data_IF_116515119716
#
_entry.id   IF_116515119716
#
_cell.length_a   1.000
_cell.length_b   1.000
_cell.length_c   1.000
_cell.angle_alpha   90.00
_cell.angle_beta   90.00
_cell.angle_gamma   90.00
#
_symmetry.space_group_name_H-M   'P 1'
#
loop_
_entity.id
_entity.type
_entity.pdbx_description
1 polymer ?
#
# COMPACT_ATOMS: atom_id res chain seq x y z
N UNK A 1 -11.24 11.59 1.24
CA UNK A 1 -10.22 10.63 1.00
C UNK A 1 -9.60 11.56 0.29
N UNK A 2 -8.11 11.11 0.90
CA UNK A 2 -6.63 12.09 -0.06
C UNK A 2 -6.60 12.12 -1.83
N UNK A 3 -6.95 13.33 -2.46
CA UNK A 3 -7.43 13.60 -3.41
C UNK A 3 -5.98 12.71 -4.41
N UNK A 4 -4.51 12.65 -3.96
CA UNK A 4 -3.71 12.67 -4.62
C UNK A 4 -3.61 10.65 -4.98
N UNK A 5 -4.55 10.04 -3.84
CA UNK A 5 -4.84 8.72 -3.88
C UNK A 5 -5.87 8.75 -4.60
N UNK A 6 -7.06 9.62 -5.03
CA UNK A 6 -7.42 9.14 -6.23
C UNK A 6 -7.27 9.64 -7.54
N UNK A 7 -6.01 10.65 -7.77
CA UNK A 7 -5.66 11.43 -8.26
C UNK A 7 -4.73 9.90 -9.52
N UNK A 8 -3.89 9.22 -8.36
CA UNK A 8 -2.96 8.45 -8.98
C UNK A 8 -3.88 7.18 -9.35
N UNK A 9 -4.76 6.91 -9.04
CA UNK A 9 -5.60 5.50 -9.22
C UNK A 9 -6.32 5.96 -10.33
N UNK A 10 -6.80 6.57 -10.89
CA UNK A 10 -7.33 7.53 -11.88
C UNK A 10 -6.29 6.99 -13.35
N UNK A 11 -5.04 8.06 -13.32
CA UNK A 11 -4.34 8.07 -13.81
C UNK A 11 -3.56 6.34 -14.39
N UNK A 12 -3.15 5.91 -13.65
CA UNK A 12 -2.61 4.70 -13.57
C UNK A 12 -3.54 3.41 -14.52
N UNK A 13 -4.85 3.67 -13.96
CA UNK A 13 -6.15 2.86 -14.72
C UNK A 13 -5.90 3.28 -15.85
N UNK A 14 -6.32 4.69 -16.29
CA UNK A 14 -6.58 4.96 -17.67
C UNK A 14 -4.97 4.71 -18.84
N UNK A 15 -4.01 4.97 -18.00
CA UNK A 15 -2.58 4.10 -18.45
C UNK A 15 -2.74 2.49 -19.17
N UNK A 16 -3.17 1.91 -18.26
CA UNK A 16 -2.92 0.50 -17.93
C UNK A 16 -3.87 0.04 -19.47
N UNK A 17 -5.06 0.49 -19.12
CA UNK A 17 -6.00 0.61 -20.04
C UNK A 17 -5.40 0.99 -21.61
N UNK A 18 -4.65 1.66 -21.94
CA UNK A 18 -3.95 2.43 -22.76
C UNK A 18 -2.67 2.22 -23.70
N UNK A 19 -1.62 1.17 -22.13
CA UNK A 19 -1.03 -0.29 -22.33
C UNK A 19 -1.61 -1.07 -23.24
N UNK A 20 -2.63 -1.73 -23.20
CA UNK A 20 -3.51 -3.05 -23.37
C UNK A 20 -3.16 -4.22 -21.85
N UNK A 21 -2.80 -3.29 -20.81
CA UNK A 21 -2.60 -4.23 -19.56
C UNK A 21 -3.85 -4.38 -18.57
N UNK A 22 -4.40 -3.73 -19.15
CA UNK A 22 -5.80 -3.95 -17.93
C UNK A 22 -7.06 -4.53 -19.28
N UNK A 23 -7.77 -5.59 -18.46
CA UNK A 23 -8.92 -6.29 -19.01
C UNK A 23 -9.30 -6.93 -18.05
N UNK A 24 -11.06 -7.58 -18.48
CA UNK A 24 -11.56 -8.75 -18.25
C UNK A 24 -10.69 -9.41 -17.86
N UNK A 25 -11.21 -11.08 -17.00
CA UNK A 25 -10.21 -12.64 -17.16
C UNK A 25 -10.41 -13.05 -18.29
N UNK A 26 -11.44 -13.19 -19.26
CA UNK A 26 -10.68 -12.83 -20.68
C UNK A 26 -9.65 -12.66 -21.27
N UNK A 27 -9.48 -11.56 -20.87
CA UNK A 27 -8.69 -10.68 -21.92
C UNK A 27 -6.91 -11.18 -21.31
N UNK A 28 -6.90 -11.44 -20.40
CA UNK A 28 -5.74 -12.32 -19.98
C UNK A 28 -5.34 -11.75 -18.65
N UNK A 29 -5.45 -10.17 -18.78
CA UNK A 29 -5.17 -9.22 -17.73
C UNK A 29 -5.66 -8.66 -16.79
N UNK A 30 -4.74 -8.48 -15.52
CA UNK A 30 -5.88 -8.09 -14.18
C UNK A 30 -6.77 -6.50 -14.38
N UNK A 31 -7.75 -6.62 -13.52
CA UNK A 31 -8.85 -5.89 -13.35
C UNK A 31 -8.72 -4.08 -13.33
N UNK A 32 -9.52 -3.35 -13.96
CA UNK A 32 -8.78 -2.26 -12.89
C UNK A 32 -8.72 -2.03 -11.52
N UNK A 33 -9.74 -2.67 -10.87
CA UNK A 33 -9.86 -3.01 -9.38
C UNK A 33 -8.43 -3.50 -8.99
N UNK A 34 -8.14 -4.42 -9.45
CA UNK A 34 -6.52 -5.15 -9.12
C UNK A 34 -5.14 -3.42 -9.39
N UNK A 35 -5.58 -2.76 -10.30
CA UNK A 35 -4.56 -1.56 -10.43
C UNK A 35 -5.01 -0.78 -9.64
N UNK A 36 -6.27 -0.19 -8.99
CA UNK A 36 -6.48 0.79 -7.94
C UNK A 36 -6.02 -0.06 -6.51
N UNK A 37 -5.93 -1.19 -6.66
CA UNK A 37 -5.18 -1.62 -5.39
C UNK A 37 -3.78 -1.68 -5.53
N UNK A 38 -2.90 -1.41 -6.25
CA UNK A 38 -1.64 -1.68 -6.62
C UNK A 38 -1.12 -0.02 -6.59
N UNK A 39 -2.11 0.73 -7.00
CA UNK A 39 -1.76 2.36 -6.26
C UNK A 39 -2.00 2.74 -4.83
N UNK A 40 -2.85 2.29 -4.21
CA UNK A 40 -3.04 2.27 -2.51
C UNK A 40 -2.09 1.52 -2.43
N UNK A 41 -1.40 0.39 -2.30
CA UNK A 41 -0.42 -0.61 -2.06
C UNK A 41 0.73 0.20 -1.82
N UNK A 42 1.41 0.75 -2.97
CA UNK A 42 2.38 1.55 -3.48
C UNK A 42 2.42 2.96 -2.37
N UNK A 43 1.17 3.72 -2.47
CA UNK A 43 0.97 4.57 -1.44
C UNK A 43 1.23 4.20 -0.02
N UNK A 44 1.05 3.31 0.61
CA UNK A 44 1.40 2.57 1.94
C UNK A 44 2.37 2.40 2.51
N UNK A 45 3.12 1.33 0.85
CA UNK A 45 4.50 1.27 1.45
C UNK A 45 5.38 2.05 1.28
N UNK A 46 5.11 3.25 0.30
CA UNK A 46 5.99 4.06 0.26
C UNK A 46 5.82 5.83 0.56
N UNK A 47 4.88 5.88 1.08
CA UNK A 47 4.37 7.10 1.44
C UNK A 47 3.71 7.40 2.88
N UNK A 48 2.91 6.25 3.26
CA UNK A 48 2.48 6.28 4.61
C UNK A 48 1.32 6.12 4.44
N UNK A 49 0.45 6.18 3.54
CA UNK A 49 -0.71 5.48 3.45
C UNK A 49 -1.36 4.75 4.70
N UNK A 50 -1.87 4.93 5.65
CA UNK A 50 -2.50 4.04 6.70
C UNK A 50 -2.96 2.79 5.88
N UNK A 51 -3.22 1.51 6.39
CA UNK A 51 -4.20 0.82 6.19
C UNK A 51 -5.52 0.45 7.05
N UNK A 52 -6.61 0.93 6.53
CA UNK A 52 -8.08 0.58 6.78
C UNK A 52 -8.40 -0.69 8.06
N UNK A 53 -7.68 -1.29 7.40
CA UNK A 53 -7.78 -2.94 7.69
C UNK A 53 -6.94 -3.35 9.32
N UNK A 54 -5.80 -2.88 9.20
CA UNK A 54 -5.15 -2.75 9.91
C UNK A 54 -5.10 -1.93 11.02
N UNK A 55 -6.02 -0.68 11.19
CA UNK A 55 -6.26 0.23 12.04
C UNK A 55 -7.59 -0.69 12.66
N UNK A 56 -8.25 -1.66 12.34
CA UNK A 56 -9.62 -2.27 12.64
C UNK A 56 -9.50 -2.87 13.73
N UNK A 57 -8.25 -3.55 14.50
CA UNK A 57 -8.05 -4.02 15.38
C UNK A 57 -8.47 -3.24 16.75
N UNK A 58 -8.27 -2.00 16.67
CA UNK A 58 -8.58 -1.12 18.00
C UNK A 58 -10.36 -0.63 17.74
N UNK A 59 -11.21 -1.87 17.50
CA UNK A 59 -12.32 -1.37 17.36
C UNK A 59 -12.89 -2.41 18.83
N UNK A 60 -14.19 -1.50 20.12
CA UNK A 60 -14.41 -2.38 21.31
C UNK A 60 -15.11 -3.53 20.58
N UNK A 61 -15.06 -4.68 21.33
CA UNK A 61 -15.96 -5.68 21.26
C UNK A 61 -17.63 -5.57 20.99
N UNK A 62 -17.85 -6.10 20.12
CA UNK A 62 -19.08 -5.77 19.61
C UNK A 62 -19.49 -5.05 18.02
N UNK A 63 -18.58 -4.65 17.57
CA UNK A 63 -18.77 -3.78 16.04
C UNK A 63 -18.47 -4.98 15.44
N UNK A 64 -19.62 -5.30 14.93
CA UNK A 64 -19.53 -5.87 13.54
C UNK A 64 -18.40 -6.62 13.13
N UNK A 65 -17.75 -7.74 13.94
CA UNK A 65 -16.42 -8.69 13.02
C UNK A 65 -17.15 -9.61 12.44
N UNK A 66 -17.74 -9.21 11.13
CA UNK A 66 -18.37 -10.73 10.31
C UNK A 66 -17.02 -11.06 9.71
N UNK A 67 -16.95 -12.03 10.44
CA UNK A 67 -16.02 -13.39 10.38
C UNK A 67 -17.18 -14.02 9.50
N UNK A 68 -17.37 -14.58 8.43
CA UNK A 68 -18.01 -15.71 8.19
C UNK A 68 -17.58 -16.56 7.83
N UNK A 69 -17.72 -17.77 8.70
CA UNK A 69 -17.24 -19.47 8.12
C UNK A 69 -15.62 -18.97 8.48
N UNK A 70 -15.36 -20.66 7.82
CA UNK A 70 -13.31 -21.01 7.47
C UNK A 70 -13.71 -20.73 6.00
N UNK A 71 -13.71 -19.46 5.66
CA UNK A 71 -13.82 -19.30 4.65
C UNK A 71 -13.91 -17.99 3.76
N UNK A 72 -13.43 -17.11 4.33
CA UNK A 72 -12.40 -15.45 4.12
C UNK A 72 -12.40 -14.32 3.34
N UNK A 73 -13.55 -14.12 4.00
CA UNK A 73 -14.10 -12.61 4.17
C UNK A 73 -13.54 -11.49 4.80
N UNK A 74 -12.78 -10.67 5.28
CA UNK A 74 -12.52 -9.61 6.17
C UNK A 74 -13.30 -8.66 5.61
N UNK A 75 -14.01 -7.89 6.18
CA UNK A 75 -15.06 -6.75 5.94
C UNK A 75 -13.83 -5.69 7.39
N UNK A 76 -13.55 -5.98 8.31
CA UNK A 76 -13.24 -5.07 9.17
C UNK A 76 -12.30 -3.66 8.74
N UNK A 77 -12.50 -2.79 8.34
CA UNK A 77 -11.91 -1.61 8.54
C UNK A 77 -12.53 -0.77 8.99
N UNK A 78 -11.38 0.58 9.27
CA UNK A 78 -11.99 1.88 10.17
C UNK A 78 -12.23 2.60 8.48
N UNK A 79 -12.97 3.29 9.22
CA UNK A 79 -13.43 5.12 7.92
C UNK A 79 -12.43 5.77 8.42
N UNK A 80 -12.07 7.12 7.39
CA UNK A 80 -11.38 8.00 7.87
C UNK A 80 -11.21 9.17 8.77
N UNK A 81 -12.46 8.48 9.87
CA UNK A 81 -12.89 9.69 11.03
C UNK A 81 -12.00 8.74 11.91
N UNK A 82 -12.17 7.74 11.77
CA UNK A 82 -11.59 6.62 13.21
C UNK A 82 -10.12 6.42 12.87
N UNK A 83 -9.92 6.37 11.65
CA UNK A 83 -8.24 6.56 11.37
C UNK A 83 -7.04 7.22 12.02
N UNK A 84 -7.96 8.89 11.32
CA UNK A 84 -6.94 10.03 12.02
C UNK A 84 -7.27 10.00 13.60
N UNK A 85 -8.29 8.99 13.75
CA UNK A 85 -8.33 9.29 15.55
C UNK A 85 -7.41 8.35 16.31
N UNK A 86 -7.08 7.06 15.20
CA UNK A 86 -6.57 5.95 15.64
C UNK A 86 -4.74 6.92 15.16
N UNK A 87 -4.60 7.44 14.45
CA UNK A 87 -3.49 8.22 14.38
C UNK A 87 -2.83 9.15 14.94
N UNK A 88 -3.59 9.81 15.71
CA UNK A 88 -3.65 11.13 16.40
C UNK A 88 -3.36 12.35 15.62
N UNK A 89 -4.10 12.47 14.80
CA UNK A 89 -4.08 13.86 13.50
C UNK A 89 -5.19 14.37 13.78
N UNK A 90 -5.67 14.65 15.10
CA UNK A 90 -6.44 16.09 15.28
C UNK A 90 -6.04 16.97 14.75
N UNK A 91 -7.32 18.03 14.68
CA UNK A 91 -6.67 19.16 14.15
C UNK A 91 -6.23 20.04 15.08
N UNK A 92 -6.05 20.05 16.73
CA UNK A 92 -5.92 20.54 17.70
C UNK A 92 -4.48 20.55 17.75
N UNK A 93 -3.99 19.12 16.95
CA UNK A 93 -2.56 18.85 17.36
C UNK A 93 -1.46 19.24 16.10
N UNK A 94 -2.32 19.89 15.07
CA UNK A 94 -1.48 20.58 13.84
C UNK A 94 -1.24 21.68 13.98
N UNK A 95 -1.55 22.71 14.83
CA UNK A 95 -1.26 23.85 14.67
C UNK A 95 0.20 24.04 15.37
N UNK A 96 0.27 25.21 14.32
CA UNK A 96 2.40 25.13 14.72
C UNK A 96 3.34 24.19 14.10
N UNK A 97 2.70 23.42 13.30
CA UNK A 97 3.28 22.81 12.42
C UNK A 97 3.71 22.82 11.22
N UNK A 98 5.00 22.74 10.65
CA UNK A 98 5.47 23.44 9.43
C UNK A 98 4.99 22.40 8.24
N UNK A 99 4.13 23.20 7.20
CA UNK A 99 3.19 22.61 6.43
C UNK A 99 4.34 21.54 5.37
N UNK A 100 4.05 20.28 5.35
CA UNK A 100 5.21 19.60 5.00
C UNK A 100 5.34 19.48 3.16
N UNK A 101 6.33 18.82 2.60
CA UNK A 101 6.30 19.01 1.10
C UNK A 101 5.95 18.01 0.92
N UNK A 102 4.42 18.56 0.71
CA UNK A 102 3.93 17.66 -0.33
C UNK A 102 4.52 17.38 -1.69
N UNK A 103 4.72 16.28 -1.94
CA UNK A 103 5.06 15.43 -2.73
C UNK A 103 3.73 15.76 -4.24
N UNK A 104 4.27 15.93 -5.68
CA UNK A 104 3.40 16.49 -6.61
C UNK A 104 2.83 15.36 -7.11
N UNK A 105 2.03 14.96 -7.45
CA UNK A 105 1.09 14.18 -8.52
C UNK A 105 2.09 13.54 -9.50
N UNK A 106 2.94 14.33 -10.22
CA UNK A 106 3.75 13.86 -11.31
C UNK A 106 4.68 12.88 -10.53
N UNK A 107 5.28 13.39 -9.67
CA UNK A 107 6.37 12.65 -8.58
C UNK A 107 5.37 11.50 -8.04
N UNK A 108 4.44 11.49 -7.46
CA UNK A 108 3.81 10.34 -7.16
C UNK A 108 3.19 8.94 -8.36
N UNK A 109 3.35 9.62 -9.93
CA UNK A 109 3.49 9.17 -10.77
C UNK A 109 4.15 8.26 -11.23
N UNK A 110 5.72 8.78 -10.89
CA UNK A 110 7.11 8.49 -11.75
C UNK A 110 7.22 7.23 -10.62
N UNK A 111 6.98 7.52 -9.33
CA UNK A 111 7.00 6.63 -8.07
C UNK A 111 6.93 5.47 -8.03
N UNK A 112 5.04 5.43 -8.78
CA UNK A 112 4.33 4.34 -8.67
C UNK A 112 5.17 3.57 -10.15
N UNK A 113 5.26 4.29 -11.22
CA UNK A 113 6.02 3.02 -12.04
C UNK A 113 7.41 2.78 -12.20
N UNK A 114 8.85 3.68 -11.53
CA UNK A 114 9.78 2.97 -11.09
C UNK A 114 9.78 2.11 -9.81
N UNK A 115 8.51 2.14 -8.78
CA UNK A 115 8.48 1.01 -7.32
C UNK A 115 8.02 -0.44 -7.75
N UNK A 116 7.46 -0.27 -9.03
CA UNK A 116 6.70 -1.32 -9.74
C UNK A 116 7.81 -2.47 -10.71
N UNK A 117 8.32 -1.50 -11.56
CA UNK A 117 9.85 -2.00 -12.71
C UNK A 117 10.78 -2.47 -11.59
N UNK A 118 10.99 -1.46 -10.47
CA UNK A 118 12.37 -2.30 -10.26
C UNK A 118 12.88 -2.70 -8.51
N UNK A 119 11.12 -2.37 -8.01
CA UNK A 119 11.12 -2.33 -6.55
C UNK A 119 10.39 -3.76 -5.86
N UNK A 120 9.83 -3.78 -6.48
CA UNK A 120 8.04 -4.81 -5.99
C UNK A 120 9.26 -5.80 -6.11
N UNK A 121 8.97 -6.94 -5.05
CA UNK A 121 9.21 -8.21 -5.93
C UNK A 121 8.58 -9.03 -6.48
N UNK A 122 8.35 -9.52 -7.72
CA UNK A 122 7.15 -9.91 -8.81
C UNK A 122 6.91 -11.11 -8.10
N UNK A 123 7.99 -12.38 -7.84
CA UNK A 123 8.10 -13.51 -7.60
C UNK A 123 6.98 -13.59 -6.72
N UNK A 124 7.73 -12.78 -5.52
CA UNK A 124 7.46 -13.42 -3.77
C UNK A 124 6.97 -12.27 -3.29
N UNK A 125 6.78 -11.43 -3.35
CA UNK A 125 6.10 -10.43 -2.58
C UNK A 125 4.49 -9.99 -2.80
N UNK A 126 3.52 -10.04 -2.05
CA UNK A 126 2.48 -9.61 -2.48
C UNK A 126 1.59 -8.38 -1.80
N UNK A 127 1.08 -7.36 -2.77
CA UNK A 127 1.02 -6.16 -2.73
C UNK A 127 -0.59 -6.35 -1.72
N UNK A 128 -0.38 -6.45 -0.76
CA UNK A 128 -1.84 -6.60 0.48
C UNK A 128 -1.93 -5.04 0.73
N UNK A 129 -3.29 -4.37 0.19
CA UNK A 129 -3.52 -3.13 1.20
C UNK A 129 -4.24 -3.39 2.50
N UNK A 130 -5.01 -4.50 2.80
CA UNK A 130 -4.91 -4.66 4.25
C UNK A 130 -3.93 -4.94 4.85
N UNK A 131 -2.88 -5.26 4.52
CA UNK A 131 -1.58 -5.00 6.01
C UNK A 131 -0.99 -3.94 6.04
N UNK A 132 -0.77 -3.17 3.89
CA UNK A 132 -0.54 -2.07 3.90
C UNK A 132 1.42 -1.83 3.97
N UNK A 133 2.05 -3.12 4.48
CA UNK A 133 3.57 -3.30 4.71
C UNK A 133 3.71 -4.45 3.44
N UNK A 134 4.99 -4.54 3.66
CA UNK A 134 5.92 -5.00 2.13
C UNK A 134 6.05 -6.97 2.71
N UNK A 135 5.25 -7.63 2.04
CA UNK A 135 5.29 -9.34 3.02
C UNK A 135 5.58 -10.01 1.52
N UNK A 136 6.02 -11.02 2.07
CA UNK A 136 6.59 -12.71 0.83
C UNK A 136 5.26 -13.05 1.08
N UNK A 137 4.70 -13.81 -0.01
CA UNK A 137 3.50 -14.85 -0.28
C UNK A 137 4.01 -16.46 0.96
N UNK A 138 5.15 -16.14 1.27
CA UNK A 138 5.84 -17.24 2.74
C UNK A 138 4.99 -16.91 4.17
N UNK A 139 4.77 -15.34 3.87
CA UNK A 139 4.47 -15.35 5.35
C UNK A 139 2.83 -15.50 6.00
N UNK A 140 2.78 -16.53 7.12
CA UNK A 140 2.19 -16.82 7.66
C UNK A 140 0.17 -15.75 7.20
N UNK A 141 0.57 -14.46 7.14
CA UNK A 141 -0.32 -13.78 6.59
C UNK A 141 -0.69 -14.24 5.29
N UNK A 142 -0.59 -14.81 4.17
CA UNK A 142 -0.97 -15.36 3.17
C UNK A 142 -1.01 -16.98 3.09
N UNK A 143 -0.64 -17.57 3.98
CA UNK A 143 -1.07 -19.09 4.28
C UNK A 143 -2.06 -19.77 3.38
N UNK A 144 -2.88 -18.75 3.42
CA UNK A 144 -4.53 -19.43 2.51
C UNK A 144 -4.48 -18.38 1.81
N UNK A 145 -4.00 -17.73 0.79
CA UNK A 145 -3.96 -17.20 -0.19
C UNK A 145 -3.73 -17.83 -1.12
N UNK A 146 -4.66 -18.14 -2.38
CA UNK A 146 -4.68 -19.35 -3.10
C UNK A 146 -4.26 -18.98 -4.22
N UNK A 147 -3.27 -19.48 -4.83
CA UNK A 147 -2.16 -19.30 -6.39
C UNK A 147 -3.49 -19.90 -6.93
N UNK A 148 -4.20 -19.43 -8.02
CA UNK A 148 -5.18 -20.23 -9.16
C UNK A 148 -4.29 -21.65 -10.20
N UNK A 149 -2.77 -20.78 -10.39
CA UNK A 149 -1.97 -21.79 -11.13
C UNK A 149 -1.30 -22.72 -10.86
N UNK A 150 -1.16 -24.10 -11.51
CA UNK A 150 -0.27 -25.12 -10.69
C UNK A 150 1.64 -24.08 -11.00
N UNK A 151 1.74 -23.53 -11.64
CA UNK A 151 2.91 -23.00 -11.69
C UNK A 151 2.75 -21.51 -11.52
N UNK A 152 3.63 -21.19 -10.95
CA UNK A 152 4.01 -19.88 -10.28
C UNK A 152 3.89 -19.05 -11.04
N UNK A 153 2.42 -18.13 -11.15
CA UNK A 153 2.71 -16.66 -11.98
C UNK A 153 3.00 -15.60 -11.08
N UNK A 154 3.97 -14.89 -11.41
CA UNK A 154 4.18 -13.40 -11.02
C UNK A 154 3.03 -12.19 -10.47
N UNK A 155 3.51 -11.34 -10.12
CA UNK A 155 2.70 -10.32 -9.49
C UNK A 155 1.48 -10.94 -8.72
N UNK A 156 1.41 -11.12 -7.17
CA UNK A 156 0.76 -11.62 -6.34
C UNK A 156 -0.18 -10.06 -5.99
N UNK A 157 -1.35 -9.98 -5.90
CA UNK A 157 -2.45 -9.09 -5.20
C UNK A 157 -3.27 -9.52 -4.74
N UNK A 158 -3.60 -9.33 -3.43
CA UNK A 158 -4.58 -9.82 -2.21
C UNK A 158 -5.79 -9.26 -2.46
N UNK A 159 -7.07 -9.88 -2.42
CA UNK A 159 -8.06 -8.95 -2.54
C UNK A 159 -8.55 -9.08 -0.99
N UNK A 160 -8.39 -7.45 -0.22
CA UNK A 160 -8.85 -6.95 1.55
C UNK A 160 -9.61 -7.46 1.04
N UNK A 161 -10.73 -8.11 0.79
CA UNK A 161 -12.19 -8.67 1.89
C UNK A 161 -12.20 -10.13 1.30
N UNK A 162 -11.81 -10.73 0.31
CA UNK A 162 -11.47 -12.04 0.04
C UNK A 162 -10.44 -12.59 0.33
N UNK A 163 -9.48 -12.54 1.62
CA UNK A 163 -8.16 -12.61 1.77
C UNK A 163 -7.54 -13.75 1.03
N UNK A 164 -8.16 -14.71 0.59
CA UNK A 164 -7.82 -16.03 -0.05
C UNK A 164 -8.14 -15.98 -1.70
N UNK A 165 -8.30 -14.84 -1.70
CA UNK A 165 -8.16 -14.57 -3.31
C UNK A 165 -7.32 -13.90 -3.85
N UNK A 166 -6.65 -14.55 -4.36
CA UNK A 166 -5.32 -13.49 -5.64
C UNK A 166 -6.02 -13.35 -7.03
N UNK A 167 -5.57 -11.71 -6.89
CA UNK A 167 -6.41 -11.29 -8.63
C UNK A 167 -5.48 -11.48 -9.77
N UNK A 168 -4.10 -12.00 -9.02
CA UNK A 168 -3.33 -12.54 -10.35
C UNK A 168 -4.30 -13.96 -11.04
N UNK A 169 -5.35 -14.32 -11.26
CA UNK A 169 -5.79 -15.12 -11.75
C UNK A 169 -5.81 -15.35 -13.64
N UNK A 170 -6.10 -14.21 -13.74
CA UNK A 170 -6.24 -14.07 -15.20
C UNK A 170 -4.88 -14.05 -16.08
N UNK A 171 -3.76 -14.03 -15.15
CA UNK A 171 -2.13 -13.80 -15.73
C UNK A 171 -2.06 -15.58 -15.92
N UNK A 172 -1.31 -15.30 -16.93
CA UNK A 172 -0.34 -16.20 -17.07
C UNK A 172 1.16 -15.81 -17.33
N UNK A 173 2.64 -16.55 -17.39
CA UNK A 173 3.83 -15.91 -17.24
C UNK A 173 4.11 -15.21 -18.49
N UNK A 174 3.31 -15.35 -19.77
CA UNK A 174 3.64 -14.23 -20.85
C UNK A 174 2.89 -13.35 -20.31
N UNK A 175 1.52 -13.09 -20.32
CA UNK A 175 1.14 -11.81 -19.74
C UNK A 175 1.70 -11.27 -18.13
N UNK A 176 1.93 -11.65 -17.57
CA UNK A 176 2.64 -11.21 -16.53
C UNK A 176 4.24 -10.31 -17.05
N UNK A 177 5.13 -10.88 -18.26
CA UNK A 177 6.14 -10.41 -18.40
C UNK A 177 5.56 -9.72 -19.11
N UNK A 178 4.43 -9.38 -19.90
CA UNK A 178 3.91 -7.82 -20.81
C UNK A 178 3.31 -6.99 -19.81
N UNK A 179 2.59 -7.40 -18.77
CA UNK A 179 2.73 -6.66 -17.91
C UNK A 179 4.35 -5.96 -17.40
N UNK A 180 4.91 -6.23 -17.02
CA UNK A 180 6.20 -5.99 -16.41
C UNK A 180 7.00 -4.94 -17.19
N UNK A 181 6.85 -5.52 -18.64
CA UNK A 181 7.89 -5.08 -19.59
C UNK A 181 7.04 -3.54 -20.03
N UNK A 182 5.68 -3.30 -19.97
CA UNK A 182 4.92 -2.30 -19.81
C UNK A 182 5.30 -1.30 -18.69
N UNK A 183 5.28 -1.44 -17.57
CA UNK A 183 5.73 -0.48 -16.46
C UNK A 183 7.23 -0.42 -16.63
N UNK A 184 8.32 -1.41 -17.20
CA UNK A 184 9.56 -0.55 -17.35
C UNK A 184 9.55 0.46 -18.57
N UNK A 185 8.65 0.11 -19.43
CA UNK A 185 8.79 1.12 -20.42
C UNK A 185 8.08 2.78 -20.02
N UNK A 186 7.13 2.45 -19.03
CA UNK A 186 6.32 3.45 -18.75
C UNK A 186 7.46 3.89 -18.00
N UNK A 187 8.21 3.56 -17.04
CA UNK A 187 8.92 4.17 -16.06
C UNK A 187 10.23 5.17 -16.89
N UNK A 188 10.56 4.39 -17.57
CA UNK A 188 11.75 5.01 -18.73
C UNK A 188 11.20 5.94 -19.91
N UNK A 189 9.72 5.90 -19.91
CA UNK A 189 9.20 7.67 -20.78
C UNK A 189 9.11 8.24 -19.56
N UNK A 190 8.75 8.02 -18.54
CA UNK A 190 8.91 9.35 -17.40
C UNK A 190 10.05 9.71 -16.86
N UNK A 191 11.14 8.80 -16.58
CA UNK A 191 12.69 9.21 -16.20
C UNK A 191 13.23 9.98 -17.80
N UNK A 192 13.09 9.64 -18.63
CA UNK A 192 13.32 10.86 -19.66
C UNK A 192 12.41 11.92 -19.73
N UNK A 193 11.45 12.79 -18.90
CA UNK A 193 10.88 13.64 -18.51
C UNK A 193 9.91 13.75 -19.54
N UNK A 194 9.03 12.84 -19.99
CA UNK A 194 7.84 12.85 -20.69
C UNK A 194 6.67 13.20 -19.87
N UNK A 195 5.89 13.57 -20.54
CA UNK A 195 4.81 14.21 -19.69
C UNK A 195 3.87 12.70 -19.61
N UNK A 196 2.19 13.01 -19.08
CA UNK A 196 1.11 11.67 -19.19
C UNK A 196 0.37 11.70 -20.61
N UNK A 197 0.60 12.91 -21.65
CA UNK A 197 0.05 12.67 -22.58
C UNK A 197 1.01 11.53 -23.44
N UNK A 198 2.32 11.38 -23.08
CA UNK A 198 3.37 10.67 -23.83
C UNK A 198 3.12 9.26 -23.16
N UNK A 199 2.76 9.23 -22.00
CA UNK A 199 2.91 8.15 -21.47
C UNK A 199 1.43 7.37 -21.38
N UNK A 200 0.61 8.37 -22.11
CA UNK A 200 -0.85 7.53 -22.60
C UNK A 200 -0.42 7.24 -24.37
N UNK A 201 0.58 7.73 -25.22
CA UNK A 201 0.78 7.23 -26.19
C UNK A 201 -0.27 8.47 -27.37
N UNK A 202 -0.63 9.56 -26.38
CA UNK A 202 -1.81 10.54 -27.20
C UNK A 202 -0.36 11.45 -27.88
N UNK A 203 0.51 11.16 -28.73
CA UNK A 203 1.35 12.20 -29.56
C UNK A 203 0.48 13.04 -30.56
N UNK A 204 0.64 14.09 -29.78
CA UNK A 204 0.06 15.36 -30.46
C UNK A 204 0.36 15.68 -32.21
N UNK A 205 -0.06 15.56 -32.80
CA UNK A 205 0.55 16.20 -34.55
C UNK A 205 0.80 17.73 -33.77
N UNK A 206 1.44 17.98 -34.44
CA UNK A 206 1.35 19.47 -34.93
C UNK A 206 0.57 20.02 -35.83
N UNK A 207 -1.08 20.38 -35.25
CA UNK A 207 -1.75 21.09 -36.00
C UNK A 207 -2.06 22.75 -35.65
N UNK A 208 -1.51 23.36 -36.19
CA UNK A 208 -1.71 24.89 -36.38
C UNK A 208 -2.77 25.81 -35.58
N UNK A 209 -2.12 26.58 -35.27
CA UNK A 209 -2.60 28.11 -35.00
C UNK A 209 -3.86 28.16 -34.59
N UNK A 210 -4.64 27.52 -33.44
CA UNK A 210 -5.53 28.91 -33.42
C UNK A 210 -5.28 29.19 -31.51
N UNK A 211 -5.73 30.91 -31.66
CA UNK A 211 -5.46 31.33 -29.98
C UNK A 211 -6.04 30.70 -29.07
N UNK A 212 -5.37 31.22 -28.12
CA UNK A 212 -5.57 30.22 -26.80
C UNK A 212 -7.21 31.32 -26.16
N UNK A 213 -7.69 30.34 -25.98
CA UNK A 213 -9.25 30.99 -25.46
C UNK A 213 -8.67 32.14 -23.95
N UNK A 214 -9.41 32.90 -23.42
CA UNK A 214 -9.25 33.51 -21.78
C UNK A 214 -9.65 32.23 -21.21
N UNK A 215 -8.49 31.73 -20.26
CA UNK A 215 -9.71 31.46 -19.06
C UNK A 215 -10.26 32.25 -18.40
N UNK A 216 -11.82 31.10 -18.19
CA UNK A 216 -12.68 32.05 -17.22
C UNK A 216 -12.09 31.12 -15.97
N UNK A 217 -11.35 32.53 -15.22
CA UNK A 217 -11.39 32.59 -13.58
C UNK A 217 -12.63 31.60 -12.77
N UNK A 218 -13.17 30.72 -12.55
CA UNK A 218 -14.04 29.96 -11.38
C UNK A 218 -13.25 30.27 -10.05
N UNK A 219 -13.70 30.96 -9.38
CA UNK A 219 -13.77 31.66 -8.16
C UNK A 219 -13.24 30.61 -7.22
N UNK A 220 -12.48 30.20 -6.47
CA UNK A 220 -11.91 29.89 -5.23
C UNK A 220 -13.20 29.73 -4.41
N UNK A 221 -13.67 28.71 -4.58
CA UNK A 221 -15.07 28.42 -3.59
C UNK A 221 -13.77 27.60 -2.53
N UNK A 222 -13.56 28.02 -1.05
CA UNK A 222 -12.97 27.94 -0.48
C UNK A 222 -13.72 25.95 0.29
N UNK A 223 -12.89 25.38 0.05
CA UNK A 223 -13.19 23.88 0.24
C UNK A 223 -12.85 23.76 1.64
N UNK A 224 -14.39 24.25 2.70
CA UNK A 224 -14.40 23.93 3.85
C UNK A 224 -14.04 22.04 4.20
N UNK A 225 -12.84 22.16 5.01
CA UNK A 225 -12.48 20.46 4.63
C UNK A 225 -13.13 19.43 5.43
N UNK A 226 -14.78 19.16 4.55
CA UNK A 226 -15.92 18.43 4.96
C UNK A 226 -14.84 16.60 5.67
N UNK A 227 -15.36 16.29 6.41
CA UNK A 227 -14.37 15.08 7.67
C UNK A 227 -13.78 14.04 6.89
N UNK A 228 -14.30 13.50 5.94
CA UNK A 228 -13.52 12.42 4.86
C UNK A 228 -12.11 12.10 4.53
N UNK A 229 -11.24 13.38 4.97
CA UNK A 229 -9.82 12.86 4.30
C UNK A 229 -8.97 12.04 5.06
N UNK A 230 -8.25 11.36 4.39
CA UNK A 230 -6.87 11.09 5.52
C UNK A 230 -5.80 11.32 4.59
N UNK A 231 -5.57 12.58 5.19
CA UNK A 231 -3.73 13.36 4.86
C UNK A 231 -2.77 12.32 4.78
N UNK A 232 -2.12 11.78 3.57
CA UNK A 232 -0.48 11.03 4.10
C UNK A 232 -0.08 11.79 4.96
N UNK A 233 0.71 11.07 5.86
CA UNK A 233 1.33 11.34 6.90
C UNK A 233 2.91 12.22 6.05
N UNK A 234 3.15 13.29 5.48
CA UNK A 234 4.37 13.49 5.24
C UNK A 234 5.39 13.03 6.04
N UNK A 235 5.56 11.48 5.43
CA UNK A 235 7.43 11.40 5.23
C UNK A 235 7.64 11.34 3.88
N UNK A 236 7.89 12.80 3.55
CA UNK A 236 9.37 12.60 2.77
C UNK A 236 10.33 12.13 3.31
N UNK A 237 10.98 10.94 2.96
CA UNK A 237 12.38 10.63 3.30
C UNK A 237 13.17 11.48 3.77
N UNK A 238 13.34 11.24 4.87
CA UNK A 238 14.46 11.97 5.60
C UNK A 238 15.59 11.22 5.20
N UNK A 239 16.01 12.05 3.37
CA UNK A 239 17.51 11.52 2.80
C UNK A 239 18.73 11.82 3.59
N UNK A 240 18.52 12.63 4.73
CA UNK A 240 19.43 12.41 5.81
C UNK A 240 19.71 10.88 6.37
N UNK A 241 20.97 10.55 5.66
CA UNK A 241 20.99 9.21 5.81
C UNK A 241 20.77 9.05 7.44
N UNK A 242 20.22 7.43 7.48
CA UNK A 242 19.88 6.95 8.85
C UNK A 242 20.87 6.07 8.85
N UNK A 243 21.24 5.57 10.12
CA UNK A 243 22.32 4.72 10.31
C UNK A 243 21.94 3.87 11.65
N UNK A 244 21.96 2.32 10.91
CA UNK A 244 21.55 1.39 12.07
C UNK A 244 21.98 1.67 13.64
N UNK A 245 21.99 1.65 14.58
CA UNK A 245 22.63 1.81 15.76
C UNK A 245 23.24 0.51 16.60
N UNK A 246 22.45 -0.71 15.45
CA UNK A 246 22.93 -1.85 16.35
C UNK A 246 24.35 -2.34 14.98
N UNK A 247 23.69 -2.40 14.17
CA UNK A 247 24.76 -2.88 12.92
C UNK A 247 26.49 -2.04 12.30
N UNK A 248 26.09 -0.43 12.39
CA UNK A 248 25.89 0.41 11.76
C UNK A 248 25.70 0.70 10.22
N UNK A 249 24.85 0.39 9.70
CA UNK A 249 24.57 0.28 7.92
C UNK A 249 24.17 1.49 7.97
N UNK A 250 24.25 2.24 6.48
CA UNK A 250 23.62 3.29 6.08
C UNK A 250 22.65 3.36 5.70
N UNK A 251 21.17 4.22 5.53
CA UNK A 251 20.09 3.96 4.72
C UNK A 251 19.66 5.41 4.36
N UNK A 252 19.11 5.18 3.02
CA UNK A 252 18.58 6.49 2.60
C UNK A 252 16.79 7.05 3.30
N UNK A 253 17.21 7.06 4.72
CA UNK A 253 15.53 7.32 5.14
C UNK A 253 15.26 6.36 6.25
N UNK A 254 14.49 6.92 7.08
CA UNK A 254 14.32 6.10 8.09
C UNK A 254 13.35 4.65 8.22
N UNK A 255 12.16 4.96 6.84
CA UNK A 255 11.79 3.38 6.19
C UNK A 255 12.27 2.47 5.93
N UNK A 256 13.84 3.18 5.04
CA UNK A 256 14.73 1.57 4.91
C UNK A 256 15.27 1.22 5.93
N UNK A 257 15.44 1.86 7.06
CA UNK A 257 16.17 1.39 8.31
C UNK A 257 15.10 0.77 9.17
N UNK A 258 13.91 1.35 9.18
CA UNK A 258 12.98 0.53 9.50
C UNK A 258 12.89 -0.91 9.25
N UNK A 259 12.31 -1.03 7.98
CA UNK A 259 12.28 -2.15 7.06
C UNK A 259 13.86 -3.04 7.52
N UNK A 260 14.91 -2.61 7.35
CA UNK A 260 16.34 -3.20 8.08
C UNK A 260 15.92 -3.71 8.90
N UNK A 261 15.56 -2.77 10.09
CA UNK A 261 15.67 -3.30 11.91
C UNK A 261 14.49 -4.33 11.97
N UNK A 262 13.68 -4.44 10.77
CA UNK A 262 12.74 -5.63 11.48
C UNK A 262 12.90 -6.92 10.82
N UNK A 263 13.76 -6.70 9.52
CA UNK A 263 14.54 -7.76 8.57
C UNK A 263 15.60 -8.53 9.30
N UNK A 264 16.43 -7.88 10.23
CA UNK A 264 17.13 -7.86 11.13
C UNK A 264 16.80 -8.14 12.11
N UNK A 265 16.15 -8.07 12.78
CA UNK A 265 15.67 -7.95 13.96
C UNK A 265 16.94 -7.04 14.95
N UNK A 266 17.02 -5.86 14.10
CA UNK A 266 17.92 -4.88 14.60
C UNK A 266 16.83 -3.89 15.69
N UNK A 267 16.61 -4.02 16.57
CA UNK A 267 15.49 -3.15 17.20
C UNK A 267 16.72 -2.27 18.47
N UNK A 268 16.01 -1.18 18.15
CA UNK A 268 17.15 -0.16 19.08
C UNK A 268 16.70 -0.13 20.94
N UNK A 269 17.64 0.15 21.54
CA UNK A 269 18.07 -0.01 23.16
C UNK A 269 16.25 0.51 23.50
N UNK A 270 15.78 1.58 23.15
CA UNK A 270 14.41 1.67 24.11
C UNK A 270 13.49 0.80 23.60
N UNK A 271 13.26 0.22 22.27
CA UNK A 271 12.46 -0.96 21.88
C UNK A 271 12.50 -2.59 22.27
N UNK A 272 14.24 -2.44 22.89
CA UNK A 272 14.61 -4.14 23.38
C UNK A 272 13.86 -4.19 24.69
N UNK A 273 13.44 -2.61 25.41
CA UNK A 273 12.72 -2.95 26.79
C UNK A 273 11.38 -3.10 26.60
N UNK A 274 10.89 -2.75 25.53
CA UNK A 274 9.39 -2.83 25.18
C UNK A 274 9.44 -4.29 24.71
N UNK A 275 10.06 -4.35 23.79
CA UNK A 275 9.95 -6.04 23.52
C UNK A 275 9.71 -7.17 24.51
N UNK A 276 11.42 -6.71 25.72
CA UNK A 276 11.31 -8.00 27.01
C UNK A 276 10.15 -7.61 27.89
N UNK A 277 8.98 -6.59 27.92
CA UNK A 277 7.90 -5.96 28.57
C UNK A 277 7.06 -6.58 27.63
N UNK A 278 6.91 -6.99 26.64
CA UNK A 278 5.90 -7.48 25.83
C UNK A 278 6.27 -9.29 25.62
N UNK A 279 7.25 -9.53 25.40
CA UNK A 279 7.47 -10.84 25.65
C UNK A 279 7.75 -11.66 26.99
N UNK A 280 7.55 -10.94 28.44
CA UNK A 280 6.97 -11.44 29.53
C UNK A 280 5.86 -11.32 29.44
N UNK A 281 4.89 -10.18 28.84
CA UNK A 281 3.11 -10.45 29.19
C UNK A 281 2.80 -11.38 27.99
N UNK A 282 3.35 -12.01 27.37
CA UNK A 282 3.00 -13.31 26.23
C UNK A 282 3.66 -14.55 27.52
N UNK A 283 4.57 -14.43 27.68
CA UNK A 283 4.74 -15.76 28.08
C UNK A 283 3.67 -16.35 29.58
N UNK A 284 3.87 -15.04 30.08
CA UNK A 284 2.81 -15.36 31.29
C UNK A 284 0.93 -15.28 31.14
N UNK A 285 0.98 -15.05 29.63
CA UNK A 285 -0.24 -15.75 29.24
C UNK A 285 -0.18 -17.11 28.22
N UNK A 286 0.69 -17.04 28.35
CA UNK A 286 1.13 -18.26 27.19
C UNK A 286 0.49 -19.80 28.83
N UNK A 287 1.51 -19.41 29.60
CA UNK A 287 1.79 -20.04 31.05
C UNK A 287 -0.23 -20.67 31.55
N UNK A 288 -0.49 -19.45 31.65
CA UNK A 288 -2.10 -19.14 31.86
C UNK A 288 -2.92 -19.69 31.07
N UNK A 289 -2.70 -20.34 30.43
CA UNK A 289 -3.61 -20.99 29.01
C UNK A 289 -2.61 -22.45 28.93
N UNK A 290 -2.16 -22.66 29.40
CA UNK A 290 -1.41 -24.38 29.32
C UNK A 290 -2.13 -24.93 30.78
N UNK A 291 -1.73 -23.78 31.89
CA UNK A 291 -2.24 -23.81 33.03
C UNK A 291 -4.11 -24.71 33.01
N UNK A 292 -4.88 -23.84 32.49
CA UNK A 292 -6.57 -24.07 32.19
C UNK A 292 -6.24 -25.44 31.52
N UNK A 293 -5.80 -25.64 30.45
CA UNK A 293 -5.48 -26.93 29.50
C UNK A 293 -4.79 -27.89 30.19
N UNK A 294 -3.71 -28.10 31.71
CA UNK A 294 -3.79 -28.80 31.95
C UNK A 294 -4.79 -29.45 32.96
N UNK A 295 -5.15 -28.31 34.05
CA UNK A 295 -6.69 -28.52 34.82
C UNK A 295 -7.78 -29.23 34.40
N UNK A 296 -7.96 -28.93 33.03
CA UNK A 296 -8.77 -29.87 31.79
C UNK A 296 -8.64 -30.77 31.84
N UNK A 297 -7.51 -31.03 31.64
CA UNK A 297 -7.36 -32.55 31.29
C UNK A 297 -6.61 -33.68 32.52
N UNK A 298 -6.92 -33.40 33.56
CA UNK A 298 -6.80 -33.78 34.73
C UNK A 298 -8.27 -34.07 35.55
N UNK A 299 -8.94 -33.57 35.20
CA UNK A 299 -10.69 -33.69 35.33
C UNK A 299 -11.29 -34.75 34.60
N UNK A 300 -10.88 -35.27 33.68
CA UNK A 300 -11.91 -36.49 32.93
C UNK A 300 -11.18 -37.56 33.23
#
# INVERSE_FOLDING_TARGET
MEPRVRTLAVVVKRWAQAAGVSGAARDGFISPFAWTLLAIYYLQVCHGLPSLHALAPNRPEGSSRWRSDPGHCDVAFVDAVEARRALGLQPEAMEGRPQPCRLGEAALLRGFFAFFANTFGWEDEVASVRLGLRSGIRSPHFASLRTVSRDPVPLNIENPVEVGRNLNGPLDCGRADELRQALLRAAAVLESGAGLAELLGSSAAPSSSSAPRPCVDLPESSTSCEGGFLELPDFVSDLRACTCDVCGRRFDGRLLLMQHQVERGHFNSCSTTELARLRDGDAAAVDAVAGRLRAALAGG
#
